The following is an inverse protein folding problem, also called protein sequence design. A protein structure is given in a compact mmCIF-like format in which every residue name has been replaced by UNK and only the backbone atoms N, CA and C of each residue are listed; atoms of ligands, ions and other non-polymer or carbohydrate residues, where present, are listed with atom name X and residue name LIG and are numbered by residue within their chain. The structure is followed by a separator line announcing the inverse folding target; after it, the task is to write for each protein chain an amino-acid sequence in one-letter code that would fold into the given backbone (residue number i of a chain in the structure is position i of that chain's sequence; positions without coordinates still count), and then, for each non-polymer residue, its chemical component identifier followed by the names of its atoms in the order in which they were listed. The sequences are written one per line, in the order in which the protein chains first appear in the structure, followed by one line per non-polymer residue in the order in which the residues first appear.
data_IF_040124401522
#
_entry.id   IF_040124401522
#
_cell.length_a   1.000
_cell.length_b   1.000
_cell.length_c   1.000
_cell.angle_alpha   90.00
_cell.angle_beta   90.00
_cell.angle_gamma   90.00
#
_symmetry.space_group_name_H-M   'P 1'
#
loop_
_entity.id
_entity.type
_entity.pdbx_description
1 polymer ?
#
# COMPACT_ATOMS: atom_id res chain seq x y z
N UNK A 1 -6.45 7.76 28.97
CA UNK A 1 -6.58 8.14 27.09
C UNK A 1 -7.06 6.25 26.74
N UNK A 2 -8.50 6.36 26.49
CA UNK A 2 -9.28 4.79 25.90
C UNK A 2 -8.53 4.39 24.58
N UNK A 3 -7.20 3.81 25.07
CA UNK A 3 -7.27 2.81 23.98
C UNK A 3 -8.15 1.65 22.84
N UNK A 4 -8.33 0.99 22.37
CA UNK A 4 -9.22 -0.18 21.71
C UNK A 4 -8.68 -1.18 22.58
N UNK A 5 -10.36 -1.78 22.86
CA UNK A 5 -10.34 -2.83 23.50
C UNK A 5 -9.52 -4.20 22.83
N UNK A 6 -9.39 -5.29 23.55
CA UNK A 6 -8.92 -6.36 23.04
C UNK A 6 -10.09 -6.65 21.35
N UNK A 7 -10.80 -7.00 22.25
CA UNK A 7 -12.24 -7.34 21.24
C UNK A 7 -12.34 -6.85 19.80
N UNK A 8 -11.93 -5.55 20.00
CA UNK A 8 -12.01 -4.40 18.90
C UNK A 8 -10.68 -4.66 17.90
N UNK A 9 -9.62 -5.24 18.28
CA UNK A 9 -8.95 -5.95 18.18
C UNK A 9 -8.43 -7.15 17.54
N UNK A 10 -9.73 -7.97 17.31
CA UNK A 10 -10.06 -9.31 17.08
C UNK A 10 -9.81 -9.31 15.81
N UNK A 11 -8.35 -10.44 15.58
CA UNK A 11 -7.85 -10.40 14.53
C UNK A 11 -6.86 -9.83 14.13
N UNK A 12 -6.06 -9.13 14.76
CA UNK A 12 -5.01 -8.68 15.25
C UNK A 12 -3.76 -9.53 15.64
N UNK A 13 -3.22 -10.35 15.32
CA UNK A 13 -2.15 -11.44 16.19
C UNK A 13 -0.94 -11.06 15.80
N UNK A 14 -0.60 -10.17 14.94
CA UNK A 14 1.10 -9.62 14.76
C UNK A 14 1.07 -8.61 15.76
N UNK A 15 0.58 -7.51 16.07
CA UNK A 15 1.16 -6.44 16.76
C UNK A 15 1.39 -6.72 18.36
N UNK A 16 2.45 -5.93 18.30
CA UNK A 16 3.14 -6.09 19.82
C UNK A 16 4.51 -7.47 20.15
N UNK A 17 4.04 -8.01 18.92
CA UNK A 17 5.20 -9.70 18.83
C UNK A 17 6.42 -9.32 18.89
N UNK A 18 7.56 -9.62 19.30
CA UNK A 18 8.94 -9.39 19.44
C UNK A 18 9.86 -10.42 18.51
N UNK A 19 8.75 -11.49 18.47
CA UNK A 19 9.49 -12.86 17.34
C UNK A 19 8.47 -12.57 16.48
N UNK A 20 9.02 -12.32 15.38
CA UNK A 20 8.13 -12.28 14.08
C UNK A 20 8.85 -13.11 12.78
N UNK A 21 8.98 -14.16 12.49
CA UNK A 21 9.31 -14.81 11.15
C UNK A 21 9.13 -13.73 9.97
N UNK A 22 10.09 -13.47 9.44
CA UNK A 22 9.95 -12.62 7.97
C UNK A 22 10.09 -13.74 6.61
N UNK A 23 8.98 -13.78 6.23
CA UNK A 23 8.53 -14.17 4.90
C UNK A 23 9.74 -13.66 3.76
N UNK A 24 10.41 -13.47 2.53
CA UNK A 24 10.88 -12.90 2.11
C UNK A 24 10.24 -13.19 0.04
N UNK A 25 9.27 -14.48 0.22
CA UNK A 25 8.53 -14.83 -0.99
C UNK A 25 7.51 -14.13 -0.59
N UNK A 26 6.65 -13.14 -1.53
CA UNK A 26 5.41 -12.88 -1.74
C UNK A 26 4.09 -13.42 -0.98
N UNK A 27 3.58 -12.75 -0.02
CA UNK A 27 2.71 -13.44 0.59
C UNK A 27 1.95 -12.49 1.36
N UNK A 28 0.61 -12.54 0.25
CA UNK A 28 -0.85 -11.84 0.70
C UNK A 28 -1.61 -12.00 2.03
N UNK A 29 -1.58 -13.03 2.45
CA UNK A 29 -2.22 -13.58 3.30
C UNK A 29 -1.93 -13.25 4.83
N UNK A 30 -0.65 -12.77 4.65
CA UNK A 30 0.26 -11.89 6.05
C UNK A 30 -0.63 -10.51 6.74
N UNK A 31 -1.49 -10.17 5.48
CA UNK A 31 -2.22 -8.85 6.15
C UNK A 31 -3.39 -8.90 7.52
N UNK A 32 -3.82 -8.14 7.82
CA UNK A 32 -4.63 -8.37 8.93
C UNK A 32 -5.40 -6.99 9.09
N UNK A 33 -6.49 -7.08 9.09
CA UNK A 33 -7.43 -5.85 9.29
C UNK A 33 -8.46 -5.89 10.28
N UNK A 34 -8.77 -4.38 11.08
CA UNK A 34 -9.57 -4.65 12.65
C UNK A 34 -10.59 -3.03 12.43
N UNK A 35 -11.52 -3.16 12.79
CA UNK A 35 -12.91 -2.29 13.12
C UNK A 35 -12.19 -0.84 12.95
N UNK A 36 -13.25 -0.01 11.68
CA UNK A 36 -13.22 1.15 11.32
C UNK A 36 -14.51 1.52 12.72
N UNK A 37 -13.75 2.17 13.68
CA UNK A 37 -14.51 2.95 14.80
C UNK A 37 -15.32 4.31 14.00
N UNK A 38 -15.05 4.98 13.15
CA UNK A 38 -15.58 6.19 13.09
C UNK A 38 -16.35 6.00 11.00
N UNK A 39 -17.04 4.66 11.02
CA UNK A 39 -17.26 4.68 9.61
C UNK A 39 -18.32 5.68 8.97
N UNK A 40 -19.11 6.61 9.96
CA UNK A 40 -19.55 7.47 9.65
C UNK A 40 -18.90 8.40 9.24
N UNK A 41 -17.52 9.09 9.09
CA UNK A 41 -16.43 9.84 8.31
C UNK A 41 -15.59 9.55 7.50
N UNK A 42 -15.94 10.13 6.31
CA UNK A 42 -14.75 10.04 5.35
C UNK A 42 -13.25 10.75 5.80
N UNK A 43 -12.41 10.32 6.10
CA UNK A 43 -10.80 10.05 6.65
C UNK A 43 -9.98 9.43 5.67
N UNK A 44 -8.64 10.25 5.52
CA UNK A 44 -7.87 9.48 4.76
C UNK A 44 -6.70 8.96 6.02
N UNK A 45 -6.53 8.03 5.47
CA UNK A 45 -5.00 7.37 6.43
C UNK A 45 -4.10 7.46 5.19
N UNK A 46 -2.59 7.80 5.34
CA UNK A 46 -1.88 7.61 4.60
C UNK A 46 -0.59 7.03 5.30
N UNK A 47 0.01 5.80 4.59
CA UNK A 47 1.36 5.30 5.04
C UNK A 47 2.40 6.11 3.96
N UNK A 48 3.94 6.05 4.55
CA UNK A 48 4.68 6.24 4.00
C UNK A 48 5.61 5.08 4.22
N UNK A 49 5.95 4.33 3.01
CA UNK A 49 6.79 3.32 3.10
C UNK A 49 8.29 3.32 1.87
N UNK A 50 9.13 4.06 2.91
CA UNK A 50 10.39 4.25 2.16
C UNK A 50 11.25 2.88 1.96
N UNK A 51 11.05 2.48 2.66
CA UNK A 51 11.78 1.10 2.91
C UNK A 51 11.49 -0.10 1.75
N UNK A 52 10.42 -0.14 1.08
CA UNK A 52 10.64 -0.74 -0.16
C UNK A 52 11.09 -1.51 -1.10
N UNK A 53 11.25 -2.77 -1.38
CA UNK A 53 12.11 -3.35 -1.75
C UNK A 53 11.78 -4.78 -2.95
N UNK A 54 12.10 -4.50 -4.27
CA UNK A 54 11.63 -5.80 -4.85
C UNK A 54 12.84 -5.95 -5.71
N UNK A 55 12.79 -7.18 -6.45
CA UNK A 55 13.84 -7.71 -7.42
C UNK A 55 13.18 -7.57 -8.86
N UNK A 56 14.22 -6.99 -9.84
CA UNK A 56 13.91 -7.04 -11.28
C UNK A 56 13.53 -8.33 -11.57
N UNK A 57 13.00 -8.81 -12.53
CA UNK A 57 12.29 -9.97 -12.79
C UNK A 57 13.10 -10.77 -14.07
N UNK A 58 13.95 -9.94 -14.88
CA UNK A 58 14.67 -10.24 -15.97
C UNK A 58 16.12 -10.33 -15.50
N UNK A 59 16.38 -9.06 -14.77
CA UNK A 59 17.98 -9.22 -13.95
C UNK A 59 18.46 -9.56 -12.65
N UNK A 60 17.49 -10.02 -11.73
CA UNK A 60 17.52 -10.53 -10.44
C UNK A 60 18.35 -9.60 -9.39
N UNK A 61 18.28 -7.95 -10.17
CA UNK A 61 19.15 -6.98 -9.43
C UNK A 61 18.05 -6.51 -8.63
N UNK A 62 17.87 -5.82 -7.03
CA UNK A 62 16.93 -5.10 -6.23
C UNK A 62 16.57 -3.88 -6.57
N UNK A 63 15.68 -3.65 -6.47
CA UNK A 63 14.72 -2.61 -6.86
C UNK A 63 14.08 -1.91 -5.24
N UNK A 64 14.51 -0.55 -5.52
CA UNK A 64 13.85 0.33 -3.98
C UNK A 64 12.87 0.90 -4.51
N UNK A 65 12.39 1.37 -3.58
CA UNK A 65 11.05 2.58 -3.70
C UNK A 65 10.71 2.99 -2.64
N UNK A 66 10.10 4.31 -2.78
CA UNK A 66 9.47 4.83 -1.62
C UNK A 66 7.77 4.95 -2.24
N UNK A 67 6.86 3.56 -1.18
CA UNK A 67 5.60 3.48 -1.80
C UNK A 67 4.50 4.76 -0.71
N UNK A 68 3.61 5.13 -1.43
CA UNK A 68 2.99 5.74 -0.52
C UNK A 68 1.50 5.31 -1.11
N UNK A 69 1.00 4.88 0.75
CA UNK A 69 -0.70 4.13 0.29
C UNK A 69 -1.23 5.34 0.67
N UNK A 70 -2.35 5.53 0.03
CA UNK A 70 -3.55 6.67 0.62
C UNK A 70 -5.03 6.16 0.21
N UNK A 71 -5.31 6.03 1.57
CA UNK A 71 -7.16 5.18 1.21
C UNK A 71 -8.54 5.89 2.35
N UNK A 72 -9.42 5.80 1.45
CA UNK A 72 -10.66 5.93 2.76
C UNK A 72 -11.12 4.95 3.22
N UNK A 73 -11.46 4.78 4.54
CA UNK A 73 -11.57 3.30 5.12
C UNK A 73 -13.24 3.17 4.54
N UNK A 74 -14.03 1.91 4.54
CA UNK A 74 -14.93 1.50 4.83
C UNK A 74 -15.14 1.16 6.24
N UNK A 75 -15.42 -0.17 6.45
CA UNK A 75 -15.55 -0.72 7.83
C UNK A 75 -14.43 -1.42 8.40
N UNK A 76 -13.32 -1.26 7.62
CA UNK A 76 -11.98 -2.14 8.54
C UNK A 76 -10.85 -0.99 7.38
N UNK A 77 -9.67 -1.30 8.63
CA UNK A 77 -8.48 -0.54 8.79
C UNK A 77 -7.37 -2.00 8.41
N UNK A 78 -6.07 -1.18 7.82
CA UNK A 78 -5.17 -2.40 7.44
C UNK A 78 -4.11 -2.21 8.77
N UNK A 79 -4.11 -3.58 9.28
CA UNK A 79 -3.08 -3.50 10.34
C UNK A 79 -1.14 -3.03 9.73
N UNK A 80 -1.31 -2.10 10.61
CA UNK A 80 0.40 -1.57 9.81
C UNK A 80 1.64 -2.80 10.25
N UNK A 81 1.74 -3.17 11.55
CA UNK A 81 3.02 -4.12 11.28
C UNK A 81 2.72 -5.36 10.11
N UNK A 82 1.06 -5.74 10.06
CA UNK A 82 0.74 -6.96 8.73
C UNK A 82 1.62 -6.15 7.30
N UNK A 83 0.68 -5.25 7.07
CA UNK A 83 1.55 -4.19 6.01
C UNK A 83 2.87 -4.33 6.27
N UNK A 84 3.78 -3.78 6.78
CA UNK A 84 4.98 -4.02 7.20
C UNK A 84 5.39 -5.16 6.95
N UNK A 85 5.37 -6.81 6.96
CA UNK A 85 5.40 -7.99 6.41
C UNK A 85 5.49 -8.44 5.13
N UNK A 86 4.06 -7.45 4.64
CA UNK A 86 3.74 -8.13 3.50
C UNK A 86 4.35 -7.04 2.55
N UNK A 87 4.46 -6.02 2.71
CA UNK A 87 5.83 -5.28 1.85
C UNK A 87 7.31 -6.06 1.63
N UNK A 88 8.06 -6.38 3.04
CA UNK A 88 8.75 -6.99 3.21
C UNK A 88 8.77 -8.56 2.38
N UNK A 89 7.79 -8.97 1.95
CA UNK A 89 7.41 -10.21 1.21
C UNK A 89 7.58 -10.14 -0.08
N UNK A 90 8.07 -9.04 -0.57
CA UNK A 90 8.45 -8.62 -2.14
C UNK A 90 9.99 -8.35 -2.13
N UNK A 91 10.49 -8.95 -0.76
CA UNK A 91 12.20 -8.78 -1.13
C UNK A 91 12.89 -9.46 -2.21
N UNK A 92 12.32 -10.92 -2.10
CA UNK A 92 12.79 -11.70 -3.04
C UNK A 92 11.61 -12.39 -4.28
N UNK A 93 10.81 -10.98 -4.34
CA UNK A 93 10.00 -11.35 -5.75
C UNK A 93 10.42 -10.40 -6.75
N UNK A 94 10.34 -10.95 -7.70
CA UNK A 94 10.78 -10.80 -8.95
C UNK A 94 9.44 -9.98 -9.61
N UNK A 95 9.11 -8.71 -9.75
CA UNK A 95 8.00 -8.24 -10.73
C UNK A 95 8.37 -6.97 -11.00
N UNK A 96 7.66 -6.05 -12.21
CA UNK A 96 7.66 -4.97 -12.52
C UNK A 96 7.27 -3.69 -11.84
N UNK A 97 7.84 -2.46 -11.74
CA UNK A 97 7.55 -1.85 -10.88
C UNK A 97 6.20 -1.42 -10.76
N UNK A 98 5.02 -1.80 -12.33
CA UNK A 98 3.73 -1.09 -12.47
C UNK A 98 2.87 -1.67 -12.13
N UNK A 99 3.67 -3.67 -11.93
CA UNK A 99 2.84 -4.65 -11.41
C UNK A 99 2.85 -5.06 -9.97
N UNK A 100 3.89 -4.32 -9.36
CA UNK A 100 4.37 -4.22 -8.08
C UNK A 100 2.77 -2.78 -7.15
N UNK A 101 2.86 -2.00 -7.77
CA UNK A 101 1.59 -1.16 -7.46
C UNK A 101 0.74 -1.56 -7.76
N UNK A 102 0.10 -2.14 -8.71
CA UNK A 102 -0.85 -2.80 -8.97
C UNK A 102 -1.64 -3.77 -8.28
N UNK A 103 -0.76 -5.04 -7.47
CA UNK A 103 -0.74 -6.11 -6.72
C UNK A 103 -1.16 -5.37 -5.76
N UNK A 104 0.09 -4.62 -5.02
CA UNK A 104 0.07 -4.10 -3.29
C UNK A 104 -1.73 -3.46 -3.36
N UNK A 105 -2.35 -2.42 -4.54
CA UNK A 105 -3.49 -1.68 -4.24
C UNK A 105 -4.33 -3.21 -4.74
N UNK A 106 -4.48 -4.46 -4.98
CA UNK A 106 -5.31 -5.21 -5.44
C UNK A 106 -5.25 -6.38 -4.22
N UNK A 107 -4.45 -6.28 -3.53
CA UNK A 107 -4.89 -7.07 -2.05
C UNK A 107 -5.16 -6.24 -1.13
N UNK A 108 -5.04 -5.29 -1.07
CA UNK A 108 -5.45 -3.89 0.40
C UNK A 108 -7.29 -3.49 -0.09
N UNK A 109 -7.26 -3.95 -1.65
CA UNK A 109 -8.76 -3.62 -1.88
C UNK A 109 -9.44 -5.01 -1.54
N UNK A 110 -9.12 -6.43 -1.69
CA UNK A 110 -9.47 -7.37 -1.28
C UNK A 110 -10.06 -7.40 0.25
N UNK A 111 -8.70 -7.27 0.93
CA UNK A 111 -8.53 -6.97 2.36
C UNK A 111 -9.56 -6.13 3.12
N UNK A 112 -9.59 -4.85 2.40
CA UNK A 112 -10.28 -3.79 3.05
C UNK A 112 -11.54 -3.35 2.69
N UNK A 113 -11.79 -3.62 1.55
CA UNK A 113 -13.33 -3.51 0.65
C UNK A 113 -13.49 -1.95 0.61
N UNK A 114 -11.98 -0.69 0.32
CA UNK A 114 -12.15 0.93 1.01
C UNK A 114 -12.81 1.25 -0.01
N UNK A 115 -13.20 2.66 0.55
CA UNK A 115 -14.07 3.18 -0.32
C UNK A 115 -13.23 4.05 -1.23
N UNK A 116 -12.16 4.42 -0.60
CA UNK A 116 -11.08 4.88 -2.24
C UNK A 116 -9.92 4.21 -1.76
N UNK A 117 -8.74 4.27 -2.29
CA UNK A 117 -7.26 3.64 -2.54
C UNK A 117 -6.27 4.47 -3.32
N UNK A 118 -5.31 4.79 -3.08
CA UNK A 118 -4.25 5.22 -3.96
C UNK A 118 -2.99 4.31 -3.89
N UNK A 119 -2.18 3.98 -4.76
CA UNK A 119 -0.90 3.25 -4.22
C UNK A 119 -0.07 4.03 -5.48
N UNK A 120 0.96 4.65 -4.81
CA UNK A 120 2.02 5.81 -5.34
C UNK A 120 3.55 5.16 -5.59
N UNK A 121 4.30 4.41 -6.71
CA UNK A 121 5.84 4.15 -6.07
C UNK A 121 6.43 5.19 -6.60
N UNK A 122 7.56 5.78 -6.09
CA UNK A 122 8.65 6.43 -6.62
C UNK A 122 9.93 5.53 -6.51
N UNK A 123 10.36 5.02 -7.58
CA UNK A 123 11.47 3.70 -7.74
C UNK A 123 12.66 5.05 -7.64
N UNK A 124 13.86 4.07 -7.28
CA UNK A 124 15.29 4.61 -7.50
C UNK A 124 15.97 4.68 -8.88
N UNK A 125 16.44 5.73 -9.72
CA UNK A 125 16.64 5.21 -11.32
C UNK A 125 17.73 4.16 -11.54
N UNK A 126 17.19 3.37 -13.00
CA UNK A 126 17.74 2.35 -13.24
C UNK A 126 18.32 3.06 -14.56
N UNK A 127 19.46 3.07 -15.36
CA UNK A 127 20.08 3.73 -16.58
C UNK A 127 19.86 4.95 -16.27
N UNK A 128 19.99 5.55 -15.29
CA UNK A 128 19.70 7.29 -15.65
C UNK A 128 18.05 7.44 -15.56
N UNK A 129 17.12 6.58 -15.31
CA UNK A 129 15.71 6.67 -15.61
C UNK A 129 15.56 6.28 -14.52
N UNK A 130 14.12 6.86 -13.63
CA UNK A 130 12.72 6.49 -12.47
C UNK A 130 12.07 6.32 -12.92
N UNK A 131 11.20 5.24 -12.10
CA UNK A 131 9.81 4.85 -12.53
C UNK A 131 8.54 5.20 -11.51
N UNK A 132 7.66 5.76 -12.10
CA UNK A 132 6.73 6.29 -10.60
C UNK A 132 5.31 6.01 -10.96
N UNK A 133 4.95 4.52 -10.57
CA UNK A 133 3.88 4.02 -11.09
C UNK A 133 2.62 4.66 -10.11
N UNK A 134 1.79 4.81 -10.51
CA UNK A 134 0.27 5.45 -9.95
C UNK A 134 -0.90 4.61 -10.11
N UNK A 135 -1.62 3.79 -8.94
CA UNK A 135 -2.99 3.54 -9.37
C UNK A 135 -3.94 3.48 -7.94
N UNK A 136 -5.18 4.03 -8.91
CA UNK A 136 -6.09 4.17 -7.37
C UNK A 136 -7.39 3.31 -8.27
N UNK A 137 -8.17 2.87 -7.04
CA UNK A 137 -9.29 2.37 -6.56
C UNK A 137 -11.01 3.23 -6.08
N UNK A 138 -11.52 3.51 -6.92
CA UNK A 138 -13.13 4.01 -5.71
C UNK A 138 -14.05 2.99 -6.25
N UNK A 139 -14.73 2.63 -5.36
CA UNK A 139 -15.59 1.89 -4.87
C UNK A 139 -17.05 2.13 -6.28
N UNK A 140 -17.10 0.95 -7.03
CA UNK A 140 -18.22 1.02 -8.18
C UNK A 140 -19.60 1.79 -7.76
N UNK A 141 -19.68 2.54 -8.59
CA UNK A 141 -21.37 3.10 -8.50
C UNK A 141 -21.62 4.31 -7.23
N UNK A 142 -20.32 4.96 -6.86
CA UNK A 142 -20.28 5.75 -5.70
C UNK A 142 -19.61 6.95 -5.93
N UNK A 143 -20.08 7.92 -5.28
CA UNK A 143 -19.09 8.78 -5.69
C UNK A 143 -17.63 8.91 -5.50
N UNK A 144 -17.40 7.92 -4.52
CA UNK A 144 -15.43 7.76 -5.27
C UNK A 144 -14.94 7.12 -6.39
N UNK A 145 -15.84 6.39 -7.25
CA UNK A 145 -15.10 6.08 -8.83
C UNK A 145 -15.21 7.32 -9.16
N UNK A 146 -16.17 8.49 -9.16
CA UNK A 146 -15.78 9.63 -10.14
C UNK A 146 -14.39 9.92 -9.18
N UNK A 147 -14.44 10.47 -7.75
CA UNK A 147 -13.07 10.70 -7.56
C UNK A 147 -11.60 10.25 -8.11
N UNK A 148 -11.48 8.87 -7.83
CA UNK A 148 -10.40 7.98 -8.74
C UNK A 148 -10.22 8.87 -9.60
N UNK A 149 -11.35 8.69 -10.76
CA UNK A 149 -11.29 9.30 -11.89
C UNK A 149 -10.69 10.03 -12.33
N UNK A 150 -11.24 11.04 -11.18
CA UNK A 150 -10.31 12.78 -11.46
C UNK A 150 -9.43 12.82 -10.64
N UNK A 151 -9.15 12.28 -9.74
CA UNK A 151 -7.74 12.19 -9.41
C UNK A 151 -6.69 11.70 -10.27
N UNK A 152 -6.99 10.68 -10.94
CA UNK A 152 -6.05 10.58 -12.06
C UNK A 152 -5.89 11.15 -13.22
N UNK A 153 -6.78 11.70 -13.50
CA UNK A 153 -6.78 13.08 -14.84
C UNK A 153 -6.17 14.07 -14.52
N UNK A 154 -5.74 14.18 -12.84
CA UNK A 154 -5.55 15.66 -12.30
C UNK A 154 -4.12 14.82 -11.98
N UNK A 155 -3.26 13.82 -12.05
CA UNK A 155 -2.40 12.95 -11.31
C UNK A 155 -1.14 13.94 -12.08
N UNK A 156 0.23 14.25 -10.99
CA UNK A 156 1.15 14.76 -11.38
C UNK A 156 0.95 16.11 -12.02
N UNK A 157 0.09 16.58 -12.07
CA UNK A 157 0.23 17.59 -13.51
C UNK A 157 1.46 19.20 -12.45
N UNK A 158 1.67 18.92 -11.76
CA UNK A 158 3.34 19.68 -11.14
C UNK A 158 4.19 18.59 -10.90
N UNK A 159 4.89 18.24 -11.86
CA UNK A 159 6.07 17.36 -11.68
C UNK A 159 7.06 17.92 -10.82
N UNK A 160 7.45 16.95 -9.86
CA UNK A 160 8.58 17.47 -8.61
C UNK A 160 9.81 17.31 -9.48
N UNK A 161 10.95 17.93 -9.43
CA UNK A 161 12.19 18.12 -9.92
C UNK A 161 12.73 16.52 -9.23
N UNK A 162 13.36 15.78 -10.34
CA UNK A 162 14.40 14.79 -10.46
C UNK A 162 15.58 14.69 -11.25
N UNK A 163 16.73 15.19 -10.22
CA UNK A 163 18.03 14.96 -10.60
C UNK A 163 18.78 14.24 -10.31
N UNK A 164 18.17 12.65 -9.95
CA UNK A 164 18.64 12.17 -9.65
C UNK A 164 20.36 11.76 -8.66
N UNK A 165 19.67 12.86 -7.67
CA UNK A 165 20.41 12.92 -6.48
C UNK A 165 20.13 13.52 -5.12
#
# INVERSE_FOLDING_TARGET
MNGRSKQELAGVTLLGKQKVSYSYSYNPDILESFANKHPENDYFVKFNCPEFTSLCPMTGQPDFATIYIAYVPDKLLVESKSLKLYLFSFRNHGDFHEDCVNIIMKDLIKLLSPKYIEVWGKFTPRGGISIDPYANYGKQGTHWEKAATERLLWHDMYPEKIDNR
#
